data_IF_285473402036
#
_entry.id   IF_285473402036
#
_cell.length_a   1.000
_cell.length_b   1.000
_cell.length_c   1.000
_cell.angle_alpha   90.00
_cell.angle_beta   90.00
_cell.angle_gamma   90.00
#
_symmetry.space_group_name_H-M   'P 1'
#
loop_
_entity.id
_entity.type
_entity.pdbx_description
1 polymer ?
#
# COMPACT_ATOMS: atom_id res chain seq x y z
N UNK A 1 -31.06 -2.00 1.83
CA UNK A 1 -30.76 -1.34 1.91
C UNK A 1 -30.25 -1.76 2.41
N UNK A 2 -30.75 -1.99 1.94
CA UNK A 2 -29.80 -1.88 1.90
C UNK A 2 -29.65 -2.11 1.99
N UNK A 3 -30.06 -2.78 1.54
CA UNK A 3 -29.46 -2.63 1.60
C UNK A 3 -29.40 -2.47 1.75
N UNK A 4 -30.22 -2.91 1.86
CA UNK A 4 -29.13 -2.65 1.56
C UNK A 4 -28.50 -2.63 1.54
N UNK A 5 -28.75 -2.95 1.53
CA UNK A 5 -28.35 -2.12 1.67
C UNK A 5 -28.29 -1.82 1.49
N UNK A 6 -28.89 -2.12 1.30
CA UNK A 6 -28.32 -1.13 1.55
C UNK A 6 -27.93 -0.84 2.19
N UNK A 7 -28.73 -0.99 2.02
CA UNK A 7 -28.22 -0.50 2.45
C UNK A 7 -27.87 -0.36 2.97
N UNK A 8 -27.81 -1.07 3.14
CA UNK A 8 -26.85 -0.73 4.38
C UNK A 8 -26.52 0.87 4.88
N UNK A 9 -26.95 1.38 5.83
CA UNK A 9 -27.18 2.48 6.50
C UNK A 9 -26.40 2.69 7.29
N UNK A 10 -25.94 1.31 7.57
CA UNK A 10 -25.00 1.20 9.09
C UNK A 10 -23.73 1.31 8.74
N UNK A 11 -22.39 2.04 9.37
CA UNK A 11 -21.05 1.68 9.55
C UNK A 11 -20.84 0.20 9.53
N UNK A 12 -19.44 -0.19 8.76
CA UNK A 12 -19.10 -1.56 9.12
C UNK A 12 -17.35 -1.71 9.80
N UNK A 13 -17.97 -1.82 11.71
CA UNK A 13 -16.70 -2.47 12.23
C UNK A 13 -15.91 -3.27 11.20
N UNK A 14 -14.54 -2.92 11.31
CA UNK A 14 -13.59 -4.14 10.82
C UNK A 14 -12.51 -4.32 11.98
N UNK A 15 -13.04 -5.28 12.75
CA UNK A 15 -12.33 -5.56 14.44
C UNK A 15 -10.78 -6.07 14.33
N UNK A 16 -10.27 -6.70 13.16
CA UNK A 16 -9.10 -6.86 13.30
C UNK A 16 -8.08 -6.73 11.83
N UNK A 17 -7.10 -6.18 11.61
CA UNK A 17 -6.56 -6.47 10.12
C UNK A 17 -6.19 -7.75 10.04
N UNK A 18 -5.95 -8.20 8.60
CA UNK A 18 -5.03 -9.49 7.99
C UNK A 18 -3.96 -8.95 7.77
N UNK A 19 -3.02 -10.26 8.50
CA UNK A 19 -1.41 -10.25 7.79
C UNK A 19 -1.16 -10.90 6.50
N UNK A 20 -0.89 -10.32 5.42
CA UNK A 20 -0.49 -10.34 3.99
C UNK A 20 0.95 -10.40 4.10
N UNK A 21 1.43 -11.46 2.62
CA UNK A 21 2.95 -11.99 2.41
C UNK A 21 3.03 -10.30 1.85
N UNK A 22 4.47 -9.99 2.22
CA UNK A 22 5.00 -8.86 1.54
C UNK A 22 5.98 -8.82 0.57
N UNK A 23 6.48 -8.27 -0.68
CA UNK A 23 7.34 -8.26 -1.71
C UNK A 23 8.41 -7.76 -1.11
N UNK A 24 9.83 -8.24 -1.58
CA UNK A 24 11.43 -7.47 -1.24
C UNK A 24 12.27 -8.19 -0.78
N UNK A 25 13.33 -7.59 -0.57
CA UNK A 25 14.33 -8.34 -0.10
C UNK A 25 14.39 -9.02 1.67
N UNK A 26 13.94 -8.33 2.22
CA UNK A 26 13.68 -7.91 3.81
C UNK A 26 12.58 -8.31 4.49
N UNK A 27 12.24 -9.09 5.57
CA UNK A 27 10.89 -9.19 6.17
C UNK A 27 10.17 -7.86 6.31
N UNK A 28 8.97 -7.28 5.87
CA UNK A 28 8.19 -6.19 5.96
C UNK A 28 7.12 -6.80 6.32
N UNK A 29 6.30 -6.32 6.98
CA UNK A 29 5.10 -6.39 7.73
C UNK A 29 3.88 -5.25 7.17
N UNK A 30 2.78 -6.59 6.90
CA UNK A 30 1.60 -5.82 5.91
C UNK A 30 0.54 -6.16 6.71
N UNK A 31 0.13 -5.16 6.98
CA UNK A 31 -1.36 -5.36 7.67
C UNK A 31 -2.96 -4.68 7.15
N UNK A 32 -3.55 -5.35 6.13
CA UNK A 32 -4.50 -5.08 5.75
C UNK A 32 -5.40 -5.07 6.33
N UNK A 33 -6.08 -3.48 6.75
CA UNK A 33 -7.28 -3.10 7.64
C UNK A 33 -8.55 -3.53 6.75
N UNK A 34 -8.52 -2.65 5.13
CA UNK A 34 -9.53 -2.90 3.94
C UNK A 34 -8.85 -3.65 3.03
N UNK A 35 -9.82 -4.51 2.20
CA UNK A 35 -9.50 -4.93 0.98
C UNK A 35 -9.68 -6.03 0.96
N UNK A 36 -9.02 -6.69 -0.15
CA UNK A 36 -9.64 -8.44 -0.79
C UNK A 36 -9.90 -9.46 0.11
N UNK A 37 -8.49 -9.27 1.33
CA UNK A 37 -8.40 -10.36 2.11
C UNK A 37 -8.75 -9.84 3.49
N UNK A 38 -8.80 -8.98 4.01
CA UNK A 38 -9.27 -8.42 5.04
C UNK A 38 -11.38 -8.12 5.30
N UNK A 39 -11.72 -7.38 4.13
CA UNK A 39 -13.04 -7.16 4.14
C UNK A 39 -13.81 -7.32 3.01
N UNK A 40 -13.13 -8.26 1.76
CA UNK A 40 -13.59 -8.71 0.81
C UNK A 40 -14.21 -7.68 -0.02
N UNK A 41 -13.48 -6.38 -0.13
CA UNK A 41 -13.84 -5.72 -0.55
C UNK A 41 -12.58 -5.57 -2.31
N UNK A 42 -13.27 -5.08 -3.79
CA UNK A 42 -12.08 -4.69 -4.19
C UNK A 42 -12.10 -3.36 -4.96
N UNK A 43 -13.16 -2.76 -4.20
CA UNK A 43 -12.59 -1.10 -4.16
C UNK A 43 -11.56 -0.37 -4.14
N UNK A 44 -11.29 -0.66 -2.86
CA UNK A 44 -10.13 0.28 -2.21
C UNK A 44 -9.66 -0.65 -0.88
N UNK A 45 -8.22 -0.54 -0.88
CA UNK A 45 -7.24 -1.39 0.49
C UNK A 45 -7.07 -0.54 0.66
N UNK A 46 -6.69 -0.25 1.98
CA UNK A 46 -5.88 0.48 3.26
C UNK A 46 -4.92 -0.74 3.79
N UNK A 47 -3.80 -0.22 3.77
CA UNK A 47 -2.80 -1.40 4.70
C UNK A 47 -2.00 -0.24 5.24
N UNK A 48 -1.75 -0.86 6.68
CA UNK A 48 -0.78 -0.51 7.64
C UNK A 48 0.70 -0.80 6.90
N UNK A 49 1.74 -0.65 6.64
CA UNK A 49 3.16 -0.78 6.87
C UNK A 49 4.44 -0.94 7.15
N UNK A 50 4.76 -1.63 7.96
CA UNK A 50 6.40 -1.43 8.17
C UNK A 50 7.03 -2.09 7.78
N UNK A 51 8.29 -1.04 6.94
CA UNK A 51 9.53 -1.68 6.29
C UNK A 51 10.67 -1.60 7.02
N UNK A 52 11.37 -2.75 7.18
CA UNK A 52 13.12 -2.64 8.15
C UNK A 52 13.66 -1.39 6.89
N UNK A 53 14.95 -0.86 7.60
CA UNK A 53 15.80 -0.15 7.12
C UNK A 53 16.07 -1.17 6.15
N UNK A 54 17.00 -0.43 4.48
CA UNK A 54 17.44 -1.50 3.72
C UNK A 54 16.29 -2.14 3.14
N UNK A 55 15.30 -2.27 3.42
CA UNK A 55 14.07 -2.71 2.48
C UNK A 55 14.02 -2.09 0.91
N UNK A 56 13.86 -3.21 -0.63
CA UNK A 56 13.23 -2.79 -0.91
C UNK A 56 12.97 -3.72 -1.77
N UNK A 57 11.65 -3.67 -2.82
CA UNK A 57 11.01 -4.54 -3.94
C UNK A 57 10.91 -4.09 -5.11
N UNK A 58 10.92 -5.26 -6.22
CA UNK A 58 10.75 -5.15 -7.59
C UNK A 58 10.19 -3.48 -7.74
N UNK A 59 10.26 -3.16 -9.13
CA UNK A 59 9.23 -2.22 -9.42
C UNK A 59 7.88 -2.46 -10.11
N UNK A 60 7.12 -1.58 -10.24
CA UNK A 60 6.02 -2.48 -10.63
C UNK A 60 5.08 -1.57 -11.61
N UNK A 61 4.54 -2.07 -12.18
CA UNK A 61 3.27 -0.75 -12.95
C UNK A 61 1.91 -1.34 -13.00
N UNK A 62 1.45 -0.69 -11.74
CA UNK A 62 0.15 -1.23 -11.02
C UNK A 62 -1.31 -0.86 -11.90
N UNK A 63 -2.32 -1.48 -11.52
CA UNK A 63 -3.35 -0.96 -12.18
C UNK A 63 -4.33 -0.22 -11.46
N UNK A 64 -3.48 0.51 -10.67
CA UNK A 64 -4.44 0.92 -9.33
C UNK A 64 -3.79 2.16 -9.14
N UNK A 65 -3.96 3.32 -8.72
CA UNK A 65 -3.87 4.15 -7.92
C UNK A 65 -3.76 4.15 -6.69
N UNK A 66 -2.08 4.96 -5.93
CA UNK A 66 -1.51 4.02 -4.83
C UNK A 66 -1.29 5.74 -4.22
N UNK A 67 -2.09 5.69 -3.03
CA UNK A 67 -2.05 6.73 -1.86
C UNK A 67 -1.28 6.69 -0.75
N UNK A 68 0.14 7.06 -0.42
CA UNK A 68 0.67 6.47 0.74
C UNK A 68 1.31 8.06 1.44
N UNK A 69 0.75 7.87 2.81
CA UNK A 69 0.91 8.68 4.27
C UNK A 69 1.66 8.06 4.92
N UNK A 70 3.10 8.62 4.75
CA UNK A 70 4.23 8.32 5.59
C UNK A 70 4.05 8.72 7.21
N UNK A 71 4.07 7.85 8.00
CA UNK A 71 4.33 8.07 9.56
C UNK A 71 5.49 7.93 10.35
N UNK A 72 6.15 7.17 10.13
CA UNK A 72 7.75 7.26 10.71
C UNK A 72 8.73 6.99 9.26
N UNK A 73 10.25 7.50 9.60
CA UNK A 73 10.84 6.98 8.83
C UNK A 73 10.89 7.95 7.32
N UNK A 74 11.37 7.35 6.07
CA UNK A 74 11.49 7.64 5.07
C UNK A 74 11.25 6.52 3.97
N UNK A 75 10.29 6.85 3.26
CA UNK A 75 10.09 6.26 2.04
C UNK A 75 10.46 6.37 1.07
N UNK A 76 11.28 5.98 -0.12
CA UNK A 76 11.74 6.10 -1.50
C UNK A 76 10.97 5.80 -2.58
N UNK A 77 10.25 6.69 -3.17
CA UNK A 77 9.61 5.66 -4.51
C UNK A 77 10.18 6.47 -5.76
N UNK A 78 10.74 5.14 -6.62
CA UNK A 78 11.67 6.07 -7.77
C UNK A 78 10.71 5.58 -8.39
N UNK A 79 10.74 6.52 -9.25
CA UNK A 79 9.66 6.91 -10.91
C UNK A 79 10.94 6.82 -12.36
N UNK A 80 10.41 6.90 -13.43
CA UNK A 80 10.91 6.93 -14.72
C UNK A 80 11.90 8.26 -14.64
N UNK A 81 12.00 9.32 -14.16
CA UNK A 81 12.39 10.98 -14.14
C UNK A 81 13.22 10.75 -12.86
N UNK A 82 13.27 9.65 -11.99
CA UNK A 82 14.21 10.52 -10.89
C UNK A 82 13.67 9.34 -9.44
N UNK A 83 13.90 9.78 -8.53
CA UNK A 83 13.39 9.64 -7.37
C UNK A 83 12.90 10.66 -6.19
N UNK A 84 11.89 10.60 -5.34
CA UNK A 84 10.80 11.05 -4.33
C UNK A 84 10.81 10.31 -2.97
N UNK A 85 12.16 11.00 -1.84
CA UNK A 85 12.19 10.68 -0.47
C UNK A 85 10.84 11.25 -0.23
N UNK A 86 10.00 10.14 0.60
CA UNK A 86 8.79 10.67 1.29
C UNK A 86 8.91 10.67 3.00
N UNK A 87 8.98 12.22 3.77
CA UNK A 87 9.12 11.80 4.88
C UNK A 87 8.04 11.89 6.03
N UNK A 88 8.33 11.28 7.58
CA UNK A 88 6.76 11.69 8.16
C UNK A 88 6.36 12.57 7.97
N UNK A 89 4.56 11.95 7.80
CA UNK A 89 3.81 13.64 7.17
C UNK A 89 4.08 14.06 6.06
N UNK A 90 4.87 13.46 5.60
CA UNK A 90 4.50 13.71 4.03
C UNK A 90 3.15 12.21 3.11
N UNK A 91 3.13 12.80 2.32
CA UNK A 91 2.38 12.11 1.24
C UNK A 91 3.00 12.01 0.23
N UNK A 92 2.84 10.52 -1.25
CA UNK A 92 3.26 10.62 -2.43
C UNK A 92 1.64 9.90 -3.16
N UNK A 93 1.40 10.02 -4.29
CA UNK A 93 0.29 9.81 -5.06
C UNK A 93 1.47 9.09 -5.85
N UNK A 94 1.06 7.03 -6.05
CA UNK A 94 1.33 6.68 -7.81
C UNK A 94 0.30 6.74 -8.63
N UNK A 95 0.37 7.54 -9.52
CA UNK A 95 -0.60 7.00 -10.57
C UNK A 95 -0.83 5.43 -11.64
N UNK A 96 -1.85 4.64 -11.42
CA UNK A 96 -2.23 3.77 -12.01
C UNK A 96 -1.52 4.17 -13.91
N UNK A 97 -0.59 2.98 -13.88
CA UNK A 97 -0.15 2.68 -15.71
C UNK A 97 1.40 3.60 -15.39
N UNK A 98 1.84 3.68 -14.30
CA UNK A 98 3.01 4.56 -14.20
C UNK A 98 3.70 3.49 -13.01
N UNK A 99 5.41 3.34 -14.18
CA UNK A 99 6.21 2.36 -13.20
C UNK A 99 6.80 2.93 -11.66
N UNK A 100 6.68 2.85 -10.81
CA UNK A 100 7.50 2.86 -9.58
C UNK A 100 7.90 2.23 -9.11
N UNK A 101 9.36 2.45 -8.03
CA UNK A 101 10.07 1.11 -6.92
C UNK A 101 9.76 1.76 -5.64
N UNK A 102 9.47 1.09 -4.89
CA UNK A 102 9.90 1.61 -3.67
C UNK A 102 10.77 1.00 -3.15
N UNK A 103 11.07 1.50 -1.61
CA UNK A 103 12.44 1.15 -0.88
C UNK A 103 12.50 2.05 0.03
N UNK A 104 13.02 1.48 1.53
CA UNK A 104 13.30 2.27 2.65
C UNK A 104 15.15 2.21 2.90
N UNK A 105 15.60 3.05 2.36
CA UNK A 105 16.90 2.90 2.47
C UNK A 105 17.76 3.49 3.77
N UNK A 106 16.71 4.14 4.81
CA UNK A 106 17.36 4.91 5.76
C UNK A 106 17.21 3.38 7.05
N UNK A 107 18.35 3.64 7.65
CA UNK A 107 18.44 2.79 8.86
C UNK A 107 17.39 2.12 9.78
N UNK A 108 16.30 3.20 9.55
CA UNK A 108 15.56 3.47 10.67
C UNK A 108 13.53 2.77 9.90
N UNK A 109 14.24 2.51 8.53
CA UNK A 109 12.56 2.19 8.03
C UNK A 109 12.05 3.24 8.02
N UNK A 110 10.62 2.59 7.60
CA UNK A 110 9.70 3.35 7.30
C UNK A 110 8.23 2.74 7.99
N UNK A 111 7.34 3.57 8.65
CA UNK A 111 6.18 3.05 8.54
C UNK A 111 5.01 4.26 7.97
N UNK A 112 3.90 3.30 7.15
CA UNK A 112 3.33 4.08 6.56
C UNK A 112 2.06 3.45 5.80
N UNK A 113 0.78 4.47 5.52
CA UNK A 113 -0.07 4.31 5.44
C UNK A 113 -0.66 3.68 4.08
N UNK A 114 -0.80 2.83 3.01
CA UNK A 114 -0.89 2.84 1.79
C UNK A 114 -2.41 2.18 1.20
N UNK A 115 -2.92 3.40 0.54
CA UNK A 115 -4.68 3.29 0.09
C UNK A 115 -4.41 2.87 -1.29
N UNK A 116 -4.83 1.63 -1.88
CA UNK A 116 -5.32 1.48 -3.34
C UNK A 116 -6.76 1.35 -3.86
N UNK A 117 -6.60 2.18 -5.21
CA UNK A 117 -8.01 1.98 -5.50
C UNK A 117 -7.94 1.92 -7.18
N UNK A 118 -8.07 0.72 -7.68
CA UNK A 118 -9.11 -0.88 -6.96
C UNK A 118 -8.17 -1.12 -5.91
N UNK A 119 -8.70 -1.67 -4.91
CA UNK A 119 -8.11 -2.73 -4.05
C UNK A 119 -6.65 -3.49 -4.48
N UNK A 120 -5.74 -3.48 -3.85
CA UNK A 120 -4.19 -4.10 -3.80
C UNK A 120 -5.04 -5.52 -4.46
N UNK A 121 -4.50 -6.00 -5.25
CA UNK A 121 -4.49 -7.76 -5.91
C UNK A 121 -2.60 -7.72 -6.50
N UNK A 122 -2.48 -8.63 -6.07
CA UNK A 122 -1.13 -9.59 -6.88
C UNK A 122 -1.40 -9.55 -8.65
N UNK A 123 -2.81 -9.78 -9.26
CA UNK A 123 -3.13 -10.15 -10.02
C UNK A 123 -2.82 -8.72 -11.28
N UNK A 124 -2.94 -7.59 -10.21
CA UNK A 124 -2.71 -6.25 -11.20
C UNK A 124 -1.74 -5.12 -10.83
N UNK A 125 -0.50 -5.79 -10.13
CA UNK A 125 0.37 -4.86 -9.48
C UNK A 125 1.88 -4.77 -10.34
N UNK A 126 1.99 -6.08 -11.26
CA UNK A 126 2.39 -5.94 -12.11
C UNK A 126 4.07 -6.28 -12.00
N UNK A 127 4.41 -6.63 -10.88
CA UNK A 127 5.57 -6.45 -10.75
C UNK A 127 7.16 -6.56 -11.71
N UNK A 128 8.00 -6.33 -11.86
CA UNK A 128 8.80 -6.88 -12.72
C UNK A 128 9.74 -8.35 -12.07
N UNK A 129 10.37 -8.61 -12.97
CA UNK A 129 10.85 -9.65 -12.66
C UNK A 129 12.75 -10.02 -12.61
#
# INVERSE_FOLDING_TARGET
MASPGSLGSMPTLIPNASRVEAAGNKPKLIDEHVGRVSSRTDAVSVAHMQSPGGWQEPGQTPEFDEYTVVLRGVLRVEHREGAIDVAAGQAVIAHKGEWVKYSTPNDEGADYIAVCVPAFSPAIVHRDE
#
